data_IF_536552553914
#
_entry.id   IF_536552553914
#
_cell.length_a   1.000
_cell.length_b   1.000
_cell.length_c   1.000
_cell.angle_alpha   90.00
_cell.angle_beta   90.00
_cell.angle_gamma   90.00
#
_symmetry.space_group_name_H-M   'P 1'
#
loop_
_entity.id
_entity.type
_entity.pdbx_description
1 polymer ?
#
# COMPACT_ATOMS: atom_id res chain seq x y z
N UNK A 1 18.64 -4.63 6.95
CA UNK A 1 17.10 -3.88 8.45
C UNK A 1 16.40 -3.98 7.13
N UNK A 2 15.18 -4.93 7.70
CA UNK A 2 13.95 -4.59 7.22
C UNK A 2 13.23 -3.34 7.84
N UNK A 3 12.55 -3.34 6.89
CA UNK A 3 11.31 -1.92 7.30
C UNK A 3 10.63 -2.81 8.80
N UNK A 4 10.12 -3.60 9.13
CA UNK A 4 9.49 -3.70 10.58
C UNK A 4 10.35 -3.52 11.50
N UNK A 5 11.62 -3.87 11.33
CA UNK A 5 13.34 -3.70 12.59
C UNK A 5 13.32 -2.34 12.49
N UNK A 6 13.04 -1.86 11.23
CA UNK A 6 13.62 0.56 11.48
C UNK A 6 12.41 0.74 12.19
N UNK A 7 10.33 0.45 12.02
CA UNK A 7 9.31 0.57 12.85
C UNK A 7 9.95 0.26 14.15
N UNK A 8 9.97 -0.84 14.67
CA UNK A 8 10.44 -0.86 15.64
C UNK A 8 11.45 0.06 16.70
N UNK A 9 12.87 0.09 15.59
CA UNK A 9 13.78 1.08 16.29
C UNK A 9 12.83 2.32 16.19
N UNK A 10 12.10 3.24 15.91
CA UNK A 10 11.50 4.25 15.88
C UNK A 10 10.99 4.31 16.94
N UNK A 11 9.95 3.46 17.47
CA UNK A 11 9.03 3.47 18.75
C UNK A 11 10.23 2.73 20.14
N UNK A 12 11.62 2.63 20.11
CA UNK A 12 12.17 2.24 21.20
C UNK A 12 13.23 3.92 21.12
N UNK A 13 13.62 4.20 20.13
CA UNK A 13 13.97 5.95 20.03
C UNK A 13 12.95 6.62 20.40
N UNK A 14 11.93 6.64 20.42
CA UNK A 14 10.47 7.31 21.23
C UNK A 14 10.29 7.14 22.63
N UNK A 15 10.50 5.99 23.01
CA UNK A 15 9.83 5.62 24.34
C UNK A 15 11.49 5.96 25.00
N UNK A 16 12.54 5.80 24.58
CA UNK A 16 13.62 5.99 25.43
C UNK A 16 14.25 7.15 25.68
N UNK A 17 14.42 8.23 24.40
CA UNK A 17 14.86 9.46 24.16
C UNK A 17 13.90 10.77 23.93
N UNK A 18 12.10 10.21 23.84
CA UNK A 18 11.19 11.16 23.50
C UNK A 18 10.95 11.49 22.06
N UNK A 19 10.74 12.42 21.64
CA UNK A 19 10.08 12.58 20.63
C UNK A 19 11.51 12.82 19.41
N UNK A 20 11.60 12.39 18.29
CA UNK A 20 12.26 12.05 17.32
C UNK A 20 12.33 13.16 16.71
N UNK A 21 13.84 13.89 16.78
CA UNK A 21 14.18 15.23 15.21
C UNK A 21 14.19 14.84 14.25
N UNK A 22 13.22 15.94 13.73
CA UNK A 22 13.02 15.55 12.25
C UNK A 22 14.65 15.37 11.36
N UNK A 23 15.80 15.29 11.60
CA UNK A 23 16.69 15.31 10.96
C UNK A 23 17.07 13.62 11.06
N UNK A 24 16.53 13.05 12.23
CA UNK A 24 16.50 11.62 12.54
C UNK A 24 15.74 11.03 12.08
N UNK A 25 14.68 11.92 11.75
CA UNK A 25 13.30 10.95 11.24
C UNK A 25 13.57 11.27 9.70
N UNK A 26 14.34 11.91 8.91
CA UNK A 26 14.54 12.20 7.66
C UNK A 26 15.42 10.56 7.23
N UNK A 27 16.52 10.23 8.43
CA UNK A 27 17.28 8.89 8.26
C UNK A 27 16.44 7.95 8.19
N UNK A 28 15.56 7.63 9.06
CA UNK A 28 14.63 6.21 9.17
C UNK A 28 13.73 6.40 8.20
N UNK A 29 13.33 7.79 7.40
CA UNK A 29 12.65 7.56 6.35
C UNK A 29 13.42 6.71 5.07
N UNK A 30 14.84 7.78 5.05
CA UNK A 30 15.49 6.82 3.76
C UNK A 30 16.11 5.28 4.45
N UNK A 31 16.08 5.13 5.33
CA UNK A 31 16.47 3.84 5.53
C UNK A 31 15.66 2.66 5.30
N UNK A 32 13.97 3.35 5.47
CA UNK A 32 12.57 2.34 5.27
C UNK A 32 12.47 2.10 3.48
N UNK A 33 12.91 3.41 3.13
CA UNK A 33 12.56 3.53 1.50
C UNK A 33 13.84 2.65 0.50
N UNK A 34 14.86 2.53 1.60
CA UNK A 34 16.15 1.53 0.75
C UNK A 34 15.48 0.03 0.95
N UNK A 35 15.22 -0.39 2.42
CA UNK A 35 15.21 -1.66 2.77
C UNK A 35 13.18 -2.03 1.81
N UNK A 36 11.86 -1.40 1.55
CA UNK A 36 11.12 -1.61 0.99
C UNK A 36 11.43 -1.37 -0.75
N UNK A 37 12.46 -0.54 -1.12
CA UNK A 37 12.89 -0.41 -2.34
C UNK A 37 13.40 -1.59 -2.89
N UNK A 38 14.50 -2.45 -1.82
CA UNK A 38 14.95 -3.34 -2.45
C UNK A 38 13.71 -4.91 -2.66
N UNK A 39 13.30 -5.12 -1.67
CA UNK A 39 11.76 -5.96 -1.42
C UNK A 39 11.01 -5.56 -2.96
N UNK A 40 11.07 -4.43 -3.05
CA UNK A 40 9.80 -4.07 -4.61
C UNK A 40 11.49 -4.70 -6.13
N UNK A 41 12.34 -4.54 -5.88
CA UNK A 41 12.80 -4.57 -6.74
C UNK A 41 13.67 -3.44 -7.44
N UNK A 42 13.49 -2.27 -6.85
CA UNK A 42 14.10 -0.97 -6.91
C UNK A 42 16.14 -0.92 -7.10
N UNK A 43 16.11 -0.21 -8.29
CA UNK A 43 17.54 -0.36 -8.35
C UNK A 43 18.13 1.29 -7.58
N UNK A 44 17.32 2.27 -7.49
CA UNK A 44 17.06 3.56 -7.84
C UNK A 44 15.56 4.35 -7.33
N UNK A 45 16.04 5.26 -5.96
CA UNK A 45 15.03 5.83 -5.35
C UNK A 45 15.18 7.30 -5.62
N UNK A 46 14.87 8.10 -6.51
CA UNK A 46 15.08 10.19 -5.89
C UNK A 46 13.90 10.77 -5.27
N UNK A 47 13.90 11.60 -4.52
CA UNK A 47 12.94 12.66 -3.54
C UNK A 47 13.15 13.84 -4.29
N UNK A 48 12.62 15.01 -4.59
CA UNK A 48 13.13 16.07 -4.53
C UNK A 48 11.77 16.93 -4.74
N UNK A 49 11.36 17.09 -3.61
CA UNK A 49 10.44 18.35 -3.69
C UNK A 49 9.01 17.39 -3.21
N UNK A 50 8.30 17.37 -4.25
CA UNK A 50 6.79 16.67 -4.18
C UNK A 50 6.89 16.07 -5.32
N UNK A 51 8.42 15.35 -5.91
CA UNK A 51 8.13 14.59 -6.80
C UNK A 51 9.14 13.69 -6.70
N UNK A 52 9.22 12.19 -6.84
CA UNK A 52 9.56 11.08 -6.59
C UNK A 52 10.13 10.46 -8.33
N UNK A 53 11.19 9.32 -8.09
CA UNK A 53 11.53 8.62 -9.44
C UNK A 53 11.69 7.56 -8.73
N UNK A 54 11.15 6.54 -9.37
CA UNK A 54 11.52 5.03 -9.49
C UNK A 54 12.11 4.48 -10.44
N UNK A 55 12.97 3.85 -10.38
CA UNK A 55 13.87 2.94 -11.20
C UNK A 55 14.02 1.84 -10.85
N UNK A 56 13.54 0.88 -11.50
CA UNK A 56 13.21 -0.81 -11.12
C UNK A 56 14.75 -1.33 -11.84
N UNK A 57 14.86 -2.22 -11.27
CA UNK A 57 16.23 -3.33 -11.92
C UNK A 57 15.78 -4.01 -13.49
N UNK A 58 16.52 -4.29 -14.10
CA UNK A 58 15.95 -4.77 -15.39
C UNK A 58 15.37 -6.13 -15.21
N UNK A 59 15.55 -6.65 -14.24
CA UNK A 59 15.13 -8.41 -14.09
C UNK A 59 13.84 -8.47 -12.83
N UNK A 60 13.49 -7.07 -12.53
CA UNK A 60 12.00 -6.85 -11.59
C UNK A 60 11.09 -7.10 -12.21
N UNK A 61 10.30 -7.91 -11.94
CA UNK A 61 8.88 -8.19 -12.39
C UNK A 61 7.95 -7.49 -10.86
N UNK A 62 7.73 -6.38 -11.03
CA UNK A 62 6.75 -5.36 -10.04
C UNK A 62 5.55 -5.53 -10.21
N UNK A 63 4.54 -6.29 -9.17
CA UNK A 63 2.88 -6.07 -9.07
C UNK A 63 2.60 -4.41 -9.53
N UNK A 64 2.17 -4.46 -10.70
CA UNK A 64 1.59 -2.90 -10.57
C UNK A 64 0.70 -2.62 -10.62
N UNK A 65 -0.23 -3.20 -10.94
CA UNK A 65 -1.86 -3.02 -9.93
C UNK A 65 -1.91 -2.33 -8.68
N UNK A 66 -1.01 -3.79 -7.59
CA UNK A 66 -1.01 -3.14 -6.06
C UNK A 66 -0.04 -2.19 -5.85
N UNK A 67 1.26 -1.62 -6.65
CA UNK A 67 1.91 -0.34 -6.41
C UNK A 67 1.03 0.56 -7.16
N UNK A 68 0.79 0.98 -8.15
CA UNK A 68 -0.34 1.38 -8.36
C UNK A 68 -1.38 2.18 -7.75
N UNK A 69 -2.35 1.09 -7.01
CA UNK A 69 -3.48 1.05 -6.16
C UNK A 69 -2.52 1.60 -4.66
N UNK A 70 -1.81 1.69 -3.98
CA UNK A 70 -0.48 1.87 -3.14
C UNK A 70 -0.57 3.12 -3.20
N UNK A 71 -0.17 3.57 -4.43
CA UNK A 71 0.13 5.11 -4.69
C UNK A 71 -0.83 6.18 -4.87
N UNK A 72 -2.02 5.57 -5.18
CA UNK A 72 -3.46 6.17 -5.58
C UNK A 72 -3.61 6.47 -4.05
N UNK A 73 -4.07 5.38 -3.15
CA UNK A 73 -4.63 5.68 -1.43
C UNK A 73 -3.61 6.25 -0.94
N UNK A 74 -2.10 7.01 -1.52
CA UNK A 74 -1.26 8.02 -0.74
C UNK A 74 -1.60 9.67 -1.65
N UNK A 75 -2.36 9.63 -2.42
CA UNK A 75 -2.40 11.19 -3.56
C UNK A 75 -1.47 11.11 -4.22
N UNK A 76 -0.30 10.32 -4.82
CA UNK A 76 0.43 10.29 -5.79
C UNK A 76 -0.24 10.04 -7.20
N UNK A 77 0.11 10.62 -8.36
CA UNK A 77 0.17 10.12 -9.88
C UNK A 77 1.47 9.50 -10.00
N UNK A 78 1.25 8.47 -10.76
CA UNK A 78 2.25 8.08 -11.11
C UNK A 78 2.44 8.14 -12.92
N UNK A 79 3.72 8.25 -12.94
CA UNK A 79 3.18 8.60 -14.76
C UNK A 79 4.62 7.34 -15.00
N UNK A 80 4.54 6.51 -15.76
CA UNK A 80 5.61 5.04 -16.99
C UNK A 80 6.53 6.02 -17.54
N UNK A 81 7.52 6.48 -17.44
CA UNK A 81 8.62 7.27 -18.20
C UNK A 81 8.97 5.84 -18.85
N UNK A 82 9.03 4.71 -18.85
CA UNK A 82 10.24 4.06 -19.84
C UNK A 82 9.15 2.37 -18.37
N UNK A 83 9.62 1.44 -19.53
CA UNK A 83 9.13 -0.12 -19.33
C UNK A 83 10.06 -1.03 -19.30
N UNK A 84 10.76 -0.50 -19.82
CA UNK A 84 12.51 -1.90 -19.61
C UNK A 84 13.94 -0.89 -19.56
N UNK A 85 14.54 -1.06 -18.62
CA UNK A 85 14.18 -1.21 -17.05
C UNK A 85 12.60 -0.16 -17.22
N UNK A 86 12.18 -1.02 -16.12
CA UNK A 86 10.56 0.12 -15.58
C UNK A 86 11.02 1.46 -15.00
N UNK A 87 10.79 2.82 -15.31
CA UNK A 87 11.27 3.96 -14.91
C UNK A 87 9.76 4.21 -14.15
N UNK A 88 9.41 4.87 -13.11
CA UNK A 88 8.06 5.56 -12.65
C UNK A 88 8.92 7.45 -12.56
N UNK A 89 8.15 8.05 -12.81
CA UNK A 89 7.95 9.64 -12.07
C UNK A 89 6.55 9.40 -11.34
N UNK A 90 6.93 10.10 -9.93
CA UNK A 90 6.09 10.50 -8.68
C UNK A 90 5.60 11.21 -8.99
N UNK A 91 4.27 12.11 -8.66
CA UNK A 91 3.97 13.46 -7.92
C UNK A 91 2.90 13.69 -7.32
N UNK A 92 3.21 13.87 -5.98
CA UNK A 92 2.56 14.12 -5.17
C UNK A 92 1.40 15.29 -5.46
N UNK A 93 -0.07 14.81 -5.20
CA UNK A 93 -1.27 15.44 -5.16
C UNK A 93 -1.18 16.59 -4.04
N UNK A 94 -1.05 15.46 -2.92
CA UNK A 94 -1.74 16.03 -1.41
C UNK A 94 -1.18 14.79 -0.64
N UNK A 95 -1.71 14.70 0.71
CA UNK A 95 -1.58 13.84 1.66
C UNK A 95 -0.46 13.85 2.39
N UNK A 96 0.31 13.20 2.68
CA UNK A 96 1.41 13.27 3.37
C UNK A 96 2.53 13.32 2.84
N UNK A 97 3.61 13.98 2.95
CA UNK A 97 4.92 14.32 2.79
C UNK A 97 5.52 13.39 1.87
N UNK A 98 6.27 13.76 0.72
CA UNK A 98 6.89 12.22 -0.43
C UNK A 98 7.65 11.45 0.21
N UNK A 99 8.62 11.75 1.17
CA UNK A 99 9.10 10.42 1.93
C UNK A 99 8.07 9.68 2.81
N UNK A 100 7.70 9.90 3.99
CA UNK A 100 6.75 9.39 4.35
C UNK A 100 5.14 8.25 3.67
N UNK A 101 4.80 9.25 2.55
CA UNK A 101 3.73 8.98 1.58
C UNK A 101 4.41 7.51 0.76
N UNK A 102 5.65 7.82 0.44
CA UNK A 102 6.44 6.75 -0.18
C UNK A 102 6.16 5.61 0.73
N UNK A 103 7.14 5.68 1.69
CA UNK A 103 7.58 4.71 2.39
C UNK A 103 6.29 3.94 2.83
N UNK A 104 5.05 4.73 2.83
CA UNK A 104 3.25 4.15 3.23
C UNK A 104 2.82 3.02 1.78
N UNK A 105 2.88 3.80 0.58
CA UNK A 105 2.68 3.26 -0.41
C UNK A 105 3.47 1.53 -0.83
N UNK A 106 4.91 1.58 -0.39
CA UNK A 106 5.79 0.83 -0.74
C UNK A 106 5.36 -0.10 0.02
N UNK A 107 5.41 0.30 1.72
CA UNK A 107 5.01 -0.78 2.80
C UNK A 107 3.71 -1.42 2.19
N UNK A 108 2.90 -1.12 1.61
CA UNK A 108 1.47 -1.79 1.47
C UNK A 108 1.50 -2.32 -0.15
N UNK A 109 2.25 -1.81 -0.59
CA UNK A 109 2.42 -2.94 -1.87
C UNK A 109 3.35 -4.05 -1.79
N UNK A 110 4.00 -4.01 -0.81
CA UNK A 110 4.83 -5.21 -0.11
C UNK A 110 4.27 -5.96 0.77
N UNK A 111 3.00 -5.56 1.21
CA UNK A 111 2.18 -6.16 2.46
C UNK A 111 1.05 -6.75 1.89
N UNK A 112 0.37 -6.44 0.19
CA UNK A 112 -0.45 -6.94 -0.64
C UNK A 112 0.28 -8.66 -1.38
N UNK A 113 1.60 -8.40 -0.71
CA UNK A 113 1.66 -9.74 -1.04
C UNK A 113 1.04 -11.01 -0.50
N UNK A 114 0.96 -11.30 1.02
CA UNK A 114 0.85 -11.69 2.05
C UNK A 114 -1.14 -11.96 2.30
N UNK A 115 -2.20 -11.99 1.34
CA UNK A 115 -3.04 -11.89 1.58
C UNK A 115 -3.78 -13.06 0.04
N UNK A 116 -2.95 -13.93 -0.38
CA UNK A 116 -2.96 -15.26 -1.25
C UNK A 116 -4.29 -16.41 -0.92
N UNK A 117 -5.09 -16.20 0.59
CA UNK A 117 -5.90 -17.14 1.30
C UNK A 117 -7.38 -17.28 0.12
N UNK A 118 -7.29 -17.78 -0.64
CA UNK A 118 -8.61 -18.45 -0.74
C UNK A 118 -9.94 -17.64 -0.77
N UNK A 119 -10.40 -17.43 -1.89
CA UNK A 119 -12.13 -16.95 -2.17
C UNK A 119 -12.45 -18.62 -2.52
N UNK A 120 -12.90 -19.57 -1.46
CA UNK A 120 -13.34 -21.09 -1.76
C UNK A 120 -14.36 -21.11 -0.41
N UNK A 121 -15.02 -20.64 -0.36
CA UNK A 121 -16.41 -21.08 0.38
C UNK A 121 -17.48 -20.57 -0.46
N UNK A 122 -17.82 -21.88 -1.63
CA UNK A 122 -18.86 -22.21 -2.11
C UNK A 122 -20.11 -21.95 -1.06
N UNK A 123 -21.19 -20.86 -1.79
CA UNK A 123 -22.63 -21.19 -1.52
C UNK A 123 -23.57 -22.12 -2.07
N UNK A 124 -22.91 -23.57 -1.75
CA UNK A 124 -24.37 -24.50 -2.16
C UNK A 124 -25.36 -24.92 -0.90
N UNK A 125 -26.71 -24.76 -0.91
CA UNK A 125 -27.46 -24.47 -1.80
C UNK A 125 -28.50 -26.10 -0.99
N UNK A 126 -29.45 -25.77 -0.03
CA UNK A 126 -30.56 -26.40 -0.18
C UNK A 126 -32.17 -26.00 0.22
N UNK A 127 -32.65 -25.64 -0.35
CA UNK A 127 -34.14 -25.29 0.12
C UNK A 127 -34.86 -26.96 0.36
N UNK A 128 -36.12 -27.06 0.23
CA UNK A 128 -37.38 -25.96 0.93
C UNK A 128 -38.12 -26.19 1.64
N UNK A 129 -39.01 -25.23 2.47
CA UNK A 129 -40.64 -25.56 2.49
C UNK A 129 -41.03 -24.34 3.23
N UNK A 130 -42.13 -23.69 3.53
CA UNK A 130 -42.70 -23.34 3.96
C UNK A 130 -44.01 -21.96 4.03
N UNK A 131 -45.31 -23.19 3.24
CA UNK A 131 -46.25 -22.40 3.45
C UNK A 131 -46.80 -20.79 3.18
N UNK A 132 -47.19 -20.72 2.29
CA UNK A 132 -48.40 -19.78 2.02
C UNK A 132 -49.36 -19.63 2.95
N UNK A 133 -49.89 -18.22 3.30
CA UNK A 133 -50.56 -18.16 3.97
C UNK A 133 -51.01 -16.48 3.60
N UNK A 134 -52.10 -16.23 2.98
CA UNK A 134 -52.44 -14.49 2.60
C UNK A 134 -53.75 -14.51 3.51
N UNK A 135 -53.79 -13.77 4.31
CA UNK A 135 -55.55 -13.24 4.89
C UNK A 135 -56.34 -12.49 4.23
N UNK A 136 -56.93 -12.08 3.94
CA UNK A 136 -58.21 -11.25 2.63
C UNK A 136 -58.44 -10.73 3.69
N UNK A 137 -58.48 -9.38 3.57
CA UNK A 137 -59.39 -8.50 4.41
C UNK A 137 -61.19 -8.34 3.90
N UNK A 138 -61.79 -8.42 5.27
CA UNK A 138 -63.37 -8.08 5.02
C UNK A 138 -63.44 -6.58 4.70
N UNK A 139 -64.34 -6.44 3.80
CA UNK A 139 -64.73 -5.19 3.44
C UNK A 139 -66.02 -4.52 4.23
N UNK A 140 -65.76 -3.23 4.07
CA UNK A 140 -66.95 -2.25 4.75
C UNK A 140 -67.80 -2.68 4.53
N UNK A 141 -69.22 -3.15 5.06
CA UNK A 141 -70.33 -2.20 5.02
C UNK A 141 -71.14 -2.61 6.27
#
# INVERSE_FOLDING_TARGET
MDHDEIATLREELRDRFGPVPDEAEGLLIVSELRALGQRLGLETVVVRGNEARLVFRATATPRLAGLTAALDQVQFAAEVRRTVPLALRLTRLGGLDTGPGLVRAMAQAVGDGGTGGTPGESFGGSAPAGAVSNPAPPRLR
#
